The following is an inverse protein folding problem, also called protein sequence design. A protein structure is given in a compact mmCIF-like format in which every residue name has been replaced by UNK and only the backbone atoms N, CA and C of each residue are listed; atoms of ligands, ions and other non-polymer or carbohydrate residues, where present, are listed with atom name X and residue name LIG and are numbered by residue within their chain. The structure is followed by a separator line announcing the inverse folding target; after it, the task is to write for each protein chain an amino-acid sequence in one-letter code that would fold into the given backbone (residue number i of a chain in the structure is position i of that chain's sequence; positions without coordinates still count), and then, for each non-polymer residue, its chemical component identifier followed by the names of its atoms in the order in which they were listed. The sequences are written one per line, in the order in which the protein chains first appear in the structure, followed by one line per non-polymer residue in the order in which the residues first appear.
data_IF_123923802869
#
_entry.id   IF_123923802869
#
_cell.length_a   1.000
_cell.length_b   1.000
_cell.length_c   1.000
_cell.angle_alpha   90.00
_cell.angle_beta   90.00
_cell.angle_gamma   90.00
#
_symmetry.space_group_name_H-M   'P 1'
#
loop_
_entity.id
_entity.type
_entity.pdbx_description
1 polymer ?
#
# COMPACT_ATOMS: atom_id res chain seq x y z
N UNK A 1 -15.69 -17.89 -10.87
CA UNK A 1 -15.37 -16.33 -10.80
C UNK A 1 -14.49 -16.02 -10.40
N UNK A 2 -13.16 -14.86 -11.69
CA UNK A 2 -12.36 -14.88 -11.58
C UNK A 2 -12.52 -13.43 -10.53
N UNK A 3 -11.65 -13.25 -9.54
CA UNK A 3 -11.22 -12.23 -8.60
C UNK A 3 -10.91 -11.49 -9.25
N UNK A 4 -11.23 -10.25 -9.76
CA UNK A 4 -10.32 -9.03 -10.35
C UNK A 4 -9.46 -8.66 -9.40
N UNK A 5 -8.12 -9.05 -10.46
CA UNK A 5 -7.22 -8.06 -9.31
C UNK A 5 -7.19 -7.05 -9.67
N UNK A 6 -6.87 -6.68 -8.03
CA UNK A 6 -7.07 -5.05 -7.78
C UNK A 6 -5.93 -4.51 -8.99
N UNK A 7 -6.35 -3.72 -9.93
CA UNK A 7 -4.73 -3.16 -11.19
C UNK A 7 -3.94 -2.69 -10.59
N UNK A 8 -3.14 -3.50 -11.07
CA UNK A 8 -1.88 -2.88 -10.72
C UNK A 8 -1.35 -1.52 -10.56
N UNK A 9 -2.10 -0.63 -11.19
CA UNK A 9 -1.99 0.72 -11.62
C UNK A 9 -2.85 0.86 -10.88
N UNK A 10 -3.19 1.14 -10.04
CA UNK A 10 -3.63 1.28 -9.03
C UNK A 10 -2.47 1.46 -7.51
N UNK A 11 -1.96 0.16 -7.58
CA UNK A 11 -0.86 0.31 -6.34
C UNK A 11 0.50 0.93 -7.03
N UNK A 12 0.58 0.71 -8.13
CA UNK A 12 1.66 1.78 -8.56
C UNK A 12 1.59 2.98 -8.73
N UNK A 13 0.27 3.80 -8.76
CA UNK A 13 -0.27 5.09 -8.39
C UNK A 13 -0.39 5.47 -6.95
N UNK A 14 -0.36 4.62 -6.37
CA UNK A 14 -0.17 4.54 -4.33
C UNK A 14 1.89 4.60 -4.32
N UNK A 15 2.49 4.37 -4.79
CA UNK A 15 4.00 3.84 -5.29
C UNK A 15 4.45 5.14 -4.09
N UNK A 16 5.40 4.99 -3.55
CA UNK A 16 6.42 5.34 -2.41
C UNK A 16 4.94 6.27 -0.55
N UNK A 17 3.92 5.47 -1.54
CA UNK A 17 2.73 5.86 0.09
C UNK A 17 2.92 4.97 0.81
N UNK A 18 2.70 5.23 2.06
CA UNK A 18 2.66 4.27 3.47
C UNK A 18 1.64 3.49 4.03
N UNK A 19 0.87 2.94 3.85
CA UNK A 19 -0.12 2.65 4.59
C UNK A 19 0.25 2.33 6.09
N UNK A 20 -0.46 3.63 7.00
CA UNK A 20 -0.19 4.27 8.44
C UNK A 20 -2.02 3.20 9.09
N UNK A 21 -2.31 2.52 8.24
CA UNK A 21 -3.38 2.34 9.48
C UNK A 21 -4.37 1.27 8.59
N UNK A 22 -4.94 0.23 9.20
CA UNK A 22 -5.86 -0.33 8.81
C UNK A 22 -7.29 -0.74 9.09
N UNK A 23 -8.35 -0.77 9.03
CA UNK A 23 -8.89 -0.93 9.98
C UNK A 23 -10.34 -1.97 8.69
N UNK A 24 -11.45 -2.55 9.78
CA UNK A 24 -11.88 -3.45 8.79
C UNK A 24 -12.08 -4.89 9.00
N UNK A 25 -12.21 -5.89 8.40
CA UNK A 25 -12.15 -6.83 8.15
C UNK A 25 -11.93 -8.03 6.84
N UNK A 26 -11.33 -9.21 6.83
CA UNK A 26 -11.04 -10.26 6.22
C UNK A 26 -11.40 -11.35 6.37
N UNK A 27 -12.87 -12.02 5.38
CA UNK A 27 -13.58 -11.43 4.74
C UNK A 27 -14.17 -9.93 5.23
N UNK A 28 -14.28 -9.89 4.12
CA UNK A 28 -15.41 -8.17 4.74
C UNK A 28 -15.00 -6.59 3.71
N UNK A 29 -14.95 -5.50 4.17
CA UNK A 29 -14.32 -4.99 3.62
C UNK A 29 -13.27 -4.03 4.48
N UNK A 30 -11.81 -3.83 3.58
CA UNK A 30 -11.21 -3.17 4.33
C UNK A 30 -10.56 -1.50 4.09
N UNK A 31 -10.50 -0.77 5.05
CA UNK A 31 -9.90 0.70 4.93
C UNK A 31 -8.31 0.62 5.15
N UNK A 32 -7.90 1.06 3.94
CA UNK A 32 -6.32 1.26 4.28
C UNK A 32 -5.99 2.92 4.50
N UNK A 33 -5.75 3.70 5.19
CA UNK A 33 -4.88 4.80 5.41
C UNK A 33 -3.66 4.53 4.63
N UNK A 34 -3.23 5.57 3.44
CA UNK A 34 -2.52 6.13 2.98
C UNK A 34 -1.97 7.04 2.61
N UNK A 35 -0.66 7.33 3.60
CA UNK A 35 0.28 8.51 3.71
C UNK A 35 1.08 8.20 2.41
N UNK A 36 0.56 9.73 1.12
CA UNK A 36 1.48 9.97 0.63
C UNK A 36 1.53 11.52 0.03
N UNK A 37 2.15 12.07 1.44
CA UNK A 37 2.40 13.47 0.94
C UNK A 37 2.44 14.30 -0.43
N UNK A 38 3.16 14.03 -1.52
CA UNK A 38 3.66 14.55 -2.89
C UNK A 38 2.30 14.12 -3.80
N UNK A 39 0.94 13.31 -3.45
CA UNK A 39 0.22 13.37 -4.17
C UNK A 39 -1.04 14.14 -3.53
N UNK A 40 -1.03 14.01 -2.02
CA UNK A 40 -1.90 14.54 -1.32
C UNK A 40 -2.16 16.28 -1.23
N UNK A 41 -0.43 16.92 -1.28
CA UNK A 41 0.20 18.45 -1.84
C UNK A 41 -1.08 18.76 -2.88
N UNK A 42 -1.51 17.76 -4.27
CA UNK A 42 -2.12 18.41 -4.82
C UNK A 42 -3.40 18.21 -5.05
N UNK A 43 -4.14 17.86 -4.06
CA UNK A 43 -5.72 18.39 -4.02
C UNK A 43 -5.65 19.07 -3.00
N UNK A 44 -6.76 20.07 -3.31
CA UNK A 44 -7.36 21.44 -2.79
C UNK A 44 -7.80 20.62 -1.19
N UNK A 45 -8.48 20.07 -1.12
CA UNK A 45 -8.97 19.16 0.34
C UNK A 45 -8.19 19.16 1.36
N UNK A 46 -8.38 19.68 2.48
CA UNK A 46 -7.84 19.72 3.89
C UNK A 46 -7.46 17.94 3.91
N UNK A 47 -5.86 17.94 4.37
CA UNK A 47 -5.63 16.35 5.07
C UNK A 47 -4.67 15.81 4.52
N UNK A 48 -4.03 14.61 4.91
CA UNK A 48 -2.66 14.39 5.00
C UNK A 48 -2.84 12.56 4.58
N UNK A 49 -4.10 12.06 4.12
CA UNK A 49 -3.61 10.70 3.83
C UNK A 49 -4.67 10.24 2.58
N UNK A 50 -5.01 9.34 2.01
CA UNK A 50 -5.95 8.78 1.28
C UNK A 50 -6.02 7.44 1.66
N UNK A 51 -7.38 7.28 1.44
CA UNK A 51 -8.10 6.25 2.14
C UNK A 51 -8.56 5.34 0.77
N UNK A 52 -8.00 3.87 0.87
CA UNK A 52 -8.27 2.51 -0.01
C UNK A 52 -9.10 1.83 0.66
N UNK A 53 -10.52 1.72 -0.02
CA UNK A 53 -11.49 0.80 0.73
C UNK A 53 -11.44 -0.48 -0.54
N UNK A 54 -11.31 -1.37 0.46
CA UNK A 54 -11.23 -2.33 -0.73
C UNK A 54 -12.51 -3.27 -0.41
N UNK A 55 -12.97 -3.94 -1.57
CA UNK A 55 -14.87 -4.03 -1.07
C UNK A 55 -14.95 -5.13 -1.35
N UNK A 56 -15.56 -6.31 -0.26
CA UNK A 56 -15.19 -7.65 -0.29
C UNK A 56 -14.27 -8.02 -0.33
N UNK A 57 -13.29 -8.05 0.69
CA UNK A 57 -11.75 -7.80 0.47
C UNK A 57 -11.65 -9.93 1.31
N UNK A 58 -11.30 -10.82 0.98
CA UNK A 58 -11.09 -11.94 0.75
C UNK A 58 -9.94 -12.64 1.14
N UNK A 59 -8.83 -11.73 0.69
CA UNK A 59 -7.30 -12.16 0.66
C UNK A 59 -6.60 -10.32 0.94
N UNK A 60 -6.13 -10.32 2.29
CA UNK A 60 -5.14 -9.57 2.86
C UNK A 60 -4.05 -10.12 3.95
N UNK A 61 -3.20 -10.45 3.04
CA UNK A 61 -1.31 -11.27 3.75
C UNK A 61 -0.04 -10.37 3.50
N UNK A 62 0.91 -10.21 4.12
CA UNK A 62 2.18 -9.98 3.52
C UNK A 62 3.15 -10.72 4.32
N UNK A 63 3.74 -11.58 3.17
CA UNK A 63 5.12 -12.61 3.29
C UNK A 63 6.01 -11.86 3.05
N UNK A 64 7.06 -11.18 4.19
CA UNK A 64 8.28 -10.78 4.40
C UNK A 64 9.48 -12.20 3.51
N UNK A 65 10.65 -11.51 2.31
CA UNK A 65 11.48 -12.17 1.82
C UNK A 65 12.68 -11.79 2.31
N UNK A 66 12.98 -11.10 3.45
CA UNK A 66 14.18 -10.99 3.92
C UNK A 66 15.23 -12.22 4.46
N UNK A 67 15.92 -12.74 3.74
CA UNK A 67 17.31 -13.55 4.26
C UNK A 67 17.66 -13.01 5.23
N UNK A 68 17.62 -13.66 6.59
CA UNK A 68 18.94 -13.67 7.90
C UNK A 68 20.09 -13.07 7.44
N UNK A 69 20.29 -11.85 8.64
CA UNK A 69 21.32 -11.12 8.77
C UNK A 69 23.06 -12.43 9.33
N UNK A 70 23.55 -12.18 8.56
CA UNK A 70 24.79 -13.17 8.70
C UNK A 70 25.25 -13.34 10.36
N UNK A 71 24.62 -13.99 10.66
CA UNK A 71 24.92 -14.68 11.91
C UNK A 71 24.54 -16.14 12.15
N UNK A 72 25.73 -16.82 13.40
CA UNK A 72 25.05 -17.99 13.72
C UNK A 72 23.96 -18.41 13.73
N UNK A 73 23.61 -19.69 12.78
CA UNK A 73 22.33 -20.17 12.81
C UNK A 73 21.45 -20.95 14.07
N UNK A 74 22.00 -20.87 15.04
CA UNK A 74 21.62 -21.23 16.23
C UNK A 74 20.82 -20.72 16.86
N UNK A 75 20.45 -18.98 16.20
CA UNK A 75 20.19 -17.88 16.84
C UNK A 75 19.05 -17.26 16.25
N UNK A 76 18.63 -17.53 15.16
CA UNK A 76 17.69 -17.01 14.06
C UNK A 76 15.64 -17.65 15.11
N UNK A 77 14.88 -16.76 15.04
CA UNK A 77 14.01 -16.70 14.76
C UNK A 77 13.77 -17.35 13.22
N UNK A 78 13.51 -18.73 12.76
CA UNK A 78 13.57 -19.46 11.37
C UNK A 78 12.14 -19.56 11.15
N UNK A 79 11.21 -18.22 10.50
CA UNK A 79 10.32 -18.77 10.38
C UNK A 79 9.79 -16.93 9.02
N UNK A 80 9.30 -16.96 7.58
CA UNK A 80 8.67 -15.75 7.26
C UNK A 80 8.06 -15.54 7.93
N UNK A 81 8.08 -14.05 8.17
CA UNK A 81 6.73 -13.34 9.08
C UNK A 81 5.55 -12.97 8.32
N UNK A 82 4.41 -14.34 8.25
CA UNK A 82 3.15 -13.85 7.42
C UNK A 82 2.23 -13.86 8.23
N UNK A 83 1.81 -12.84 8.02
CA UNK A 83 0.57 -11.42 8.68
C UNK A 83 -0.70 -12.03 7.70
N UNK A 84 -1.48 -13.02 8.42
CA UNK A 84 -2.60 -13.59 7.86
C UNK A 84 -3.66 -12.92 7.87
N UNK A 85 -3.56 -12.00 9.17
CA UNK A 85 -4.83 -10.58 9.07
C UNK A 85 -4.49 -9.48 9.34
N UNK A 86 -5.41 -8.25 9.38
CA UNK A 86 -5.42 -7.03 9.83
C UNK A 86 -4.55 -7.28 10.98
N UNK A 87 -5.08 -7.72 11.79
CA UNK A 87 -4.86 -8.24 13.38
C UNK A 87 -3.64 -8.27 13.59
N UNK A 88 -2.79 -8.87 12.99
CA UNK A 88 -1.95 -9.58 12.94
C UNK A 88 -0.51 -8.59 12.79
N UNK A 89 -1.16 -7.33 11.84
CA UNK A 89 0.05 -6.45 11.39
C UNK A 89 0.80 -6.18 12.72
N UNK A 90 1.76 -5.70 12.93
CA UNK A 90 2.65 -5.01 13.73
C UNK A 90 1.93 -3.80 13.82
N UNK A 91 2.08 -3.32 15.26
CA UNK A 91 1.38 -1.63 15.42
C UNK A 91 2.16 -0.74 14.34
N UNK A 92 1.02 -0.34 13.49
CA UNK A 92 1.91 0.17 12.03
C UNK A 92 2.08 2.09 12.64
N UNK A 93 1.72 2.49 13.80
CA UNK A 93 2.29 3.70 13.81
C UNK A 93 3.90 3.88 14.04
N UNK A 94 4.12 2.79 14.52
CA UNK A 94 6.38 2.59 14.74
C UNK A 94 6.59 1.97 12.98
N UNK A 95 5.47 1.17 12.15
CA UNK A 95 5.91 0.60 11.19
C UNK A 95 5.83 0.81 9.96
N UNK A 96 4.83 1.41 9.17
CA UNK A 96 4.36 2.14 8.42
C UNK A 96 4.50 0.66 6.88
N UNK A 97 3.46 0.02 6.61
CA UNK A 97 4.01 -0.52 4.83
C UNK A 97 3.97 0.80 3.81
N UNK A 98 5.50 0.36 3.54
CA UNK A 98 5.55 1.54 2.01
C UNK A 98 5.25 0.55 0.81
N UNK A 99 4.39 1.46 -0.19
CA UNK A 99 4.41 0.60 -1.41
C UNK A 99 5.80 0.76 -2.16
N UNK A 100 6.47 -0.47 -2.72
CA UNK A 100 7.37 -0.30 -3.95
C UNK A 100 6.58 -0.43 -5.24
N UNK A 101 5.72 -1.33 -5.53
CA UNK A 101 5.13 -1.64 -6.91
C UNK A 101 4.31 -2.33 -6.98
N UNK A 102 3.21 -2.83 -7.75
CA UNK A 102 2.76 -3.96 -8.34
C UNK A 102 3.04 -4.49 -9.76
N UNK A 103 3.08 -6.10 -10.02
CA UNK A 103 2.99 -6.18 -10.84
C UNK A 103 1.53 -7.32 -11.55
N UNK A 104 1.99 -7.70 -13.20
CA UNK A 104 1.09 -7.75 -13.48
C UNK A 104 0.08 -8.65 -13.33
N UNK A 105 0.72 -9.67 -12.61
CA UNK A 105 0.61 -10.58 -11.29
C UNK A 105 -0.27 -10.74 -10.54
N UNK A 106 -0.64 -9.07 -10.41
CA UNK A 106 -1.25 -8.55 -8.49
C UNK A 106 -0.30 -8.36 -7.48
N UNK A 107 1.15 -9.17 -7.50
CA UNK A 107 1.71 -9.08 -6.34
C UNK A 107 2.04 -7.36 -6.36
N UNK A 108 2.00 -7.05 -4.90
CA UNK A 108 2.33 -6.00 -4.55
C UNK A 108 3.40 -6.44 -3.88
N UNK A 109 4.86 -5.31 -4.42
CA UNK A 109 6.31 -5.09 -3.41
C UNK A 109 5.89 -4.12 -2.78
N UNK A 110 6.19 -4.89 -1.47
CA UNK A 110 6.41 -3.98 -0.35
C UNK A 110 7.41 -4.07 0.79
N UNK A 111 7.37 -2.72 1.44
CA UNK A 111 8.69 -2.71 3.11
C UNK A 111 8.33 -2.20 3.76
N UNK A 112 8.79 -2.89 5.20
CA UNK A 112 8.28 -2.47 6.59
C UNK A 112 9.61 -1.80 6.96
N UNK A 113 9.16 -0.69 7.25
CA UNK A 113 10.10 0.37 7.99
C UNK A 113 11.33 -0.27 8.86
N UNK A 114 11.60 -1.45 8.96
CA UNK A 114 12.98 -2.37 9.45
C UNK A 114 13.74 -2.83 8.44
N UNK A 115 13.44 -2.58 7.49
CA UNK A 115 14.09 -2.93 6.21
C UNK A 115 13.79 -3.89 5.65
N UNK A 116 12.37 -4.54 5.60
CA UNK A 116 11.79 -5.86 5.80
C UNK A 116 11.60 -5.77 4.26
N UNK A 117 11.65 -6.41 3.01
CA UNK A 117 11.38 -6.77 1.92
C UNK A 117 9.94 -7.37 1.78
N UNK A 118 8.93 -7.90 1.26
CA UNK A 118 7.95 -8.84 1.56
C UNK A 118 7.14 -8.48 0.43
N UNK A 119 6.01 -9.31 -0.12
CA UNK A 119 5.16 -8.97 -1.00
C UNK A 119 3.97 -9.44 0.01
N UNK A 120 3.29 -7.91 -0.60
CA UNK A 120 1.63 -8.04 0.08
C UNK A 120 0.57 -8.63 -1.50
N UNK A 121 -0.27 -9.79 -0.70
CA UNK A 121 -1.14 -10.38 -1.27
C UNK A 121 -2.90 -9.72 -0.73
N UNK A 122 -3.44 -9.45 -2.07
CA UNK A 122 -4.50 -8.37 -1.66
C UNK A 122 -5.41 -9.28 -2.67
N UNK A 123 -6.89 -9.94 -2.46
CA UNK A 123 -7.96 -10.30 -2.94
C UNK A 123 -9.24 -9.69 -2.55
N UNK A 124 -9.95 -8.66 -3.50
CA UNK A 124 -10.88 -8.02 -3.58
C UNK A 124 -12.29 -7.96 -4.89
N UNK A 125 -13.36 -7.29 -4.00
CA UNK A 125 -14.55 -7.50 -5.36
C UNK A 125 -14.35 -5.96 -5.91
N UNK A 126 -13.98 -5.22 -5.52
CA UNK A 126 -13.42 -3.68 -6.20
C UNK A 126 -12.64 -3.02 -5.09
N UNK A 127 -12.46 -1.81 -5.62
CA UNK A 127 -12.22 -0.58 -4.49
C UNK A 127 -13.18 0.68 -4.65
N UNK A 128 -12.52 1.68 -3.32
CA UNK A 128 -12.90 3.43 -3.83
C UNK A 128 -11.80 4.23 -3.35
N UNK A 129 -11.52 4.78 -3.48
CA UNK A 129 -10.16 6.30 -3.18
C UNK A 129 -11.21 6.93 -2.40
N UNK A 130 -11.06 7.29 -0.87
CA UNK A 130 -11.77 8.33 -0.77
C UNK A 130 -10.59 9.54 -0.03
N UNK A 131 -10.63 10.63 -0.16
CA UNK A 131 -9.54 11.66 0.25
C UNK A 131 -9.82 11.74 2.12
N UNK A 132 -9.21 12.27 3.08
CA UNK A 132 -9.09 11.82 4.20
C UNK A 132 -10.43 12.90 4.41
N UNK A 133 -10.49 13.75 4.01
CA UNK A 133 -11.52 15.38 3.77
C UNK A 133 -13.06 14.57 3.83
N UNK A 134 -13.40 13.60 3.33
CA UNK A 134 -14.05 12.33 2.78
C UNK A 134 -14.44 12.67 1.47
N UNK A 135 -14.20 13.11 0.48
CA UNK A 135 -14.34 13.41 -0.67
C UNK A 135 -13.57 12.17 -1.84
N UNK A 136 -14.51 11.54 -2.39
CA UNK A 136 -14.03 10.58 -2.97
C UNK A 136 -13.53 11.17 -4.79
N UNK A 137 -12.34 10.20 -4.67
CA UNK A 137 -11.66 10.64 -5.89
C UNK A 137 -11.55 9.34 -6.97
N UNK A 138 -11.73 9.66 -8.09
CA UNK A 138 -11.51 8.56 -9.19
C UNK A 138 -9.66 8.11 -9.31
N UNK A 139 -9.94 6.93 -9.81
CA UNK A 139 -8.48 6.63 -10.27
C UNK A 139 -7.76 7.39 -11.44
N UNK A 140 -8.90 8.21 -12.12
CA UNK A 140 -8.55 9.01 -13.12
C UNK A 140 -7.67 10.48 -12.73
N UNK A 141 -8.47 10.51 -11.74
CA UNK A 141 -7.98 12.00 -10.85
C UNK A 141 -6.72 11.82 -10.09
N UNK A 142 -6.58 11.00 -9.43
CA UNK A 142 -5.58 10.08 -8.71
C UNK A 142 -4.28 10.10 -9.55
N UNK A 143 -4.50 9.66 -10.82
CA UNK A 143 -3.44 9.83 -12.09
C UNK A 143 -3.08 11.01 -12.77
N UNK A 144 -4.05 11.89 -12.59
CA UNK A 144 -3.14 12.88 -12.88
C UNK A 144 -2.79 13.64 -11.82
N UNK A 145 -3.51 13.34 -10.66
CA UNK A 145 -2.18 14.04 -9.62
C UNK A 145 -0.66 13.90 -9.59
N UNK A 146 -0.65 12.49 -9.94
CA UNK A 146 0.98 11.83 -10.21
C UNK A 146 1.53 12.32 -11.23
N UNK A 147 0.71 12.29 -12.31
CA UNK A 147 1.29 12.88 -13.64
C UNK A 147 1.79 14.42 -13.70
N UNK A 148 0.86 15.44 -12.90
CA UNK A 148 1.13 16.52 -12.37
C UNK A 148 2.42 16.78 -11.43
N UNK A 149 2.80 15.55 -10.91
CA UNK A 149 3.78 15.72 -9.85
C UNK A 149 5.42 15.12 -10.47
N UNK A 150 4.76 13.63 -11.19
CA UNK A 150 6.06 13.85 -11.68
C UNK A 150 7.00 14.30 -13.28
N UNK A 151 5.71 15.29 -14.03
CA UNK A 151 5.93 16.11 -15.15
C UNK A 151 7.04 17.55 -14.77
N UNK A 152 6.35 18.03 -13.85
CA UNK A 152 7.17 18.95 -12.67
C UNK A 152 8.57 18.41 -11.55
N UNK A 153 8.41 17.35 -11.65
CA UNK A 153 9.73 16.97 -10.52
C UNK A 153 11.04 16.73 -12.07
N UNK A 154 10.51 15.95 -12.85
CA UNK A 154 11.38 15.81 -14.29
C UNK A 154 11.67 17.10 -14.76
N UNK A 155 10.89 18.29 -15.02
CA UNK A 155 11.42 19.37 -15.36
C UNK A 155 12.30 20.13 -14.55
N UNK A 156 12.86 19.90 -13.15
CA UNK A 156 13.52 20.26 -12.35
C UNK A 156 14.84 19.69 -12.27
N UNK A 157 14.79 18.45 -12.36
CA UNK A 157 15.87 17.50 -12.78
C UNK A 157 16.78 17.94 -13.77
N UNK A 158 16.38 18.64 -14.83
CA UNK A 158 17.06 19.20 -15.86
C UNK A 158 17.10 20.47 -16.45
N UNK A 159 16.85 21.26 -15.25
CA UNK A 159 17.36 22.52 -14.90
C UNK A 159 18.71 22.77 -14.38
#
# INVERSE_FOLDING_TARGET
MTSSPLVPDLWNLLHDGCVGSIAGSVPGDLRLGISIDYLRDLFDDPGERIDLILHGCTEFSFLGLDAVAPGPISSLPHRPAAYASPADFPSLEDWGLGILSADESGSISCFIAKGVHGILSVSAEGFSLVLDSGREVGLGELAKAAETYWNHFGTLAGS
#
